data_IF_026892645918
#
_entry.id   IF_026892645918
#
_cell.length_a   1.000
_cell.length_b   1.000
_cell.length_c   1.000
_cell.angle_alpha   90.00
_cell.angle_beta   90.00
_cell.angle_gamma   90.00
#
_symmetry.space_group_name_H-M   'P 1'
#
loop_
_entity.id
_entity.type
_entity.pdbx_description
1 polymer ?
#
# COMPACT_ATOMS: atom_id res chain seq x y z
N UNK A 1 22.26 -1.76 3.00
CA UNK A 1 22.31 -2.74 1.54
C UNK A 1 20.65 -2.97 1.57
N UNK A 2 20.51 -3.21 0.41
CA UNK A 2 18.82 -4.18 0.20
C UNK A 2 18.40 -4.86 0.93
N UNK A 3 19.66 -5.96 1.31
CA UNK A 3 18.92 -6.86 1.74
C UNK A 3 18.83 -6.52 3.53
N UNK A 4 19.67 -5.43 4.40
CA UNK A 4 19.27 -5.00 5.51
C UNK A 4 18.44 -4.04 6.10
N UNK A 5 17.97 -3.37 4.36
CA UNK A 5 16.53 -2.72 4.70
C UNK A 5 15.32 -3.42 4.38
N UNK A 6 15.42 -4.75 3.80
CA UNK A 6 14.12 -5.76 3.86
C UNK A 6 14.42 -6.27 4.97
N UNK A 7 15.48 -6.76 6.15
CA UNK A 7 15.04 -7.11 7.00
C UNK A 7 14.41 -6.00 8.52
N UNK A 8 15.37 -4.73 8.32
CA UNK A 8 14.54 -3.29 9.27
C UNK A 8 12.82 -3.81 8.73
N UNK A 9 12.71 -3.68 7.25
CA UNK A 9 11.00 -3.70 7.26
C UNK A 9 10.54 -4.72 7.60
N UNK A 10 11.33 -6.02 7.68
CA UNK A 10 10.49 -7.47 7.94
C UNK A 10 10.17 -6.91 9.86
N UNK A 11 11.36 -6.83 10.22
CA UNK A 11 11.53 -6.70 11.58
C UNK A 11 10.05 -5.52 12.23
N UNK A 12 10.37 -4.67 11.79
CA UNK A 12 8.95 -3.70 12.41
C UNK A 12 8.10 -4.10 11.88
N UNK A 13 7.38 -4.89 11.17
CA UNK A 13 6.64 -5.28 10.64
C UNK A 13 5.98 -6.34 11.67
N UNK A 14 6.60 -7.46 12.13
CA UNK A 14 6.85 -8.21 13.03
C UNK A 14 6.31 -7.88 14.31
N UNK A 15 6.64 -6.81 14.26
CA UNK A 15 6.28 -6.13 15.90
C UNK A 15 5.02 -5.61 16.07
N UNK A 16 4.25 -5.36 14.73
CA UNK A 16 2.95 -4.96 14.17
C UNK A 16 3.20 -3.49 14.52
N UNK A 17 3.76 -2.47 14.47
CA UNK A 17 4.00 -1.54 15.25
C UNK A 17 3.86 -0.33 13.49
N UNK A 18 3.95 -0.85 12.78
CA UNK A 18 3.50 -0.20 11.41
C UNK A 18 2.96 -0.66 10.23
N UNK A 19 2.08 0.02 9.53
CA UNK A 19 0.90 -0.58 8.48
C UNK A 19 1.88 -0.21 7.05
N UNK A 20 3.04 0.26 6.89
CA UNK A 20 3.68 0.92 5.97
C UNK A 20 4.88 1.98 6.01
N UNK A 21 5.50 2.19 5.05
CA UNK A 21 6.83 3.02 4.86
C UNK A 21 6.54 4.18 3.71
N UNK A 22 7.05 5.29 4.52
CA UNK A 22 7.55 6.44 3.43
C UNK A 22 8.73 6.72 3.13
N UNK A 23 9.16 6.15 2.12
CA UNK A 23 10.83 6.12 1.86
C UNK A 23 10.93 7.45 1.24
N UNK A 24 11.98 8.49 1.62
CA UNK A 24 13.19 9.79 1.09
C UNK A 24 13.87 9.37 0.39
N UNK A 25 14.00 8.98 -0.73
CA UNK A 25 15.57 8.69 -1.59
C UNK A 25 16.31 9.97 -1.43
N UNK A 26 17.61 10.02 -1.33
CA UNK A 26 18.55 10.84 -1.53
C UNK A 26 18.86 11.43 -2.88
N UNK A 27 19.28 9.99 -3.49
CA UNK A 27 19.06 10.15 -5.07
C UNK A 27 18.41 9.37 -5.61
N UNK A 28 16.59 9.71 -6.31
CA UNK A 28 15.91 9.13 -6.66
C UNK A 28 16.31 7.81 -7.76
N UNK A 29 16.88 8.15 -8.90
CA UNK A 29 17.72 7.35 -10.17
C UNK A 29 17.82 6.08 -9.45
N UNK A 30 18.65 6.47 -8.46
CA UNK A 30 20.06 5.34 -8.37
C UNK A 30 19.06 4.71 -7.36
N UNK A 31 18.64 5.13 -6.17
CA UNK A 31 17.97 5.09 -4.98
C UNK A 31 16.84 3.90 -5.33
N UNK A 32 15.82 4.53 -6.30
CA UNK A 32 15.06 3.13 -6.68
C UNK A 32 15.23 2.59 -7.10
N UNK A 33 16.55 2.71 -8.32
CA UNK A 33 16.41 0.95 -8.89
C UNK A 33 17.09 0.19 -8.01
N UNK A 34 17.74 0.20 -6.81
CA UNK A 34 18.62 -0.55 -6.07
C UNK A 34 16.96 -0.90 -4.92
N UNK A 35 16.61 -0.44 -4.77
CA UNK A 35 15.09 -0.47 -3.99
C UNK A 35 14.35 -1.90 -4.36
N UNK A 36 13.95 -1.39 -5.81
CA UNK A 36 13.26 -2.20 -6.88
C UNK A 36 13.66 -3.81 -7.10
N UNK A 37 14.96 -3.61 -7.66
CA UNK A 37 16.03 -4.84 -7.83
C UNK A 37 16.08 -5.52 -6.66
N UNK A 38 16.35 -4.83 -5.39
CA UNK A 38 16.88 -5.48 -4.27
C UNK A 38 16.11 -5.48 -3.16
N UNK A 39 15.83 -4.93 -2.65
CA UNK A 39 14.72 -4.64 -1.44
C UNK A 39 13.44 -5.59 -2.00
N UNK A 40 12.76 -5.09 -2.69
CA UNK A 40 11.57 -5.18 -3.12
C UNK A 40 10.77 -7.02 -3.66
N UNK A 41 12.05 -7.65 -3.87
CA UNK A 41 11.87 -8.77 -4.33
C UNK A 41 12.23 -9.37 -2.92
N UNK A 42 12.96 -9.51 -1.79
CA UNK A 42 12.95 -9.69 -0.76
C UNK A 42 11.52 -9.61 -0.11
N UNK A 43 11.10 -8.71 0.38
CA UNK A 43 10.18 -8.56 1.20
C UNK A 43 8.86 -9.14 0.27
N UNK A 44 8.61 -9.43 -0.86
CA UNK A 44 7.48 -10.04 -1.83
C UNK A 44 7.72 -11.84 -1.24
N UNK A 45 9.24 -11.97 -1.81
CA UNK A 45 9.49 -13.37 -1.40
C UNK A 45 8.75 -13.92 0.24
N UNK A 46 8.96 -12.96 1.02
CA UNK A 46 8.22 -13.18 2.78
C UNK A 46 6.83 -12.96 2.73
N UNK A 47 5.92 -12.47 1.50
CA UNK A 47 4.48 -12.23 1.47
C UNK A 47 4.34 -11.04 2.15
N UNK A 48 5.60 -10.23 2.27
CA UNK A 48 5.82 -8.74 2.87
C UNK A 48 5.28 -7.43 2.30
N UNK A 49 5.01 -7.90 0.85
CA UNK A 49 4.84 -6.89 -0.09
C UNK A 49 4.21 -7.55 -1.39
N UNK A 50 2.78 -6.99 -1.92
CA UNK A 50 2.89 -7.90 -2.75
C UNK A 50 3.52 -7.59 -4.43
N UNK A 51 2.95 -8.66 -5.20
CA UNK A 51 3.36 -9.23 -6.53
C UNK A 51 2.43 -8.64 -7.63
N UNK A 52 1.31 -8.61 -7.18
CA UNK A 52 0.21 -7.69 -8.00
C UNK A 52 -0.56 -7.06 -7.48
N UNK A 53 -1.14 -5.92 -8.30
CA UNK A 53 -1.89 -4.83 -8.29
C UNK A 53 -3.05 -5.45 -8.08
N UNK A 54 -4.07 -5.43 -7.23
CA UNK A 54 -5.81 -5.95 -7.66
C UNK A 54 -6.48 -4.66 -8.19
N UNK A 55 -7.68 -4.30 -8.43
CA UNK A 55 -8.00 -3.02 -9.04
C UNK A 55 -7.47 -1.59 -9.80
N UNK A 56 -7.85 -0.84 -9.81
CA UNK A 56 -7.45 0.21 -10.73
C UNK A 56 -6.98 2.05 -10.15
N UNK A 57 -7.62 1.72 -9.09
CA UNK A 57 -7.49 2.84 -7.97
C UNK A 57 -6.60 2.72 -6.80
N UNK A 58 -6.12 3.40 -6.15
CA UNK A 58 -5.13 4.32 -4.91
C UNK A 58 -5.85 3.45 -3.64
N UNK A 59 -7.01 3.54 -3.49
CA UNK A 59 -7.98 2.82 -2.64
C UNK A 59 -8.18 1.47 -2.94
N UNK A 60 -7.87 0.63 -4.06
CA UNK A 60 -7.91 -0.63 -3.96
C UNK A 60 -6.55 -1.50 -3.79
N UNK A 61 -5.52 -0.64 -4.43
CA UNK A 61 -4.38 -0.76 -3.83
C UNK A 61 -4.06 -1.41 -2.17
N UNK A 62 -4.52 -0.01 -1.26
CA UNK A 62 -4.55 0.15 -0.45
C UNK A 62 -5.62 -0.14 0.98
N UNK A 63 -6.46 -1.26 0.32
CA UNK A 63 -7.57 -2.29 0.40
C UNK A 63 -8.57 -1.18 1.45
N UNK A 64 -8.77 0.13 0.80
CA UNK A 64 -10.16 1.16 1.29
C UNK A 64 -10.91 0.97 0.75
N UNK A 65 -12.27 0.78 1.32
CA UNK A 65 -13.45 0.42 1.21
C UNK A 65 -13.87 2.24 0.16
N UNK A 66 -14.34 2.21 -0.86
CA UNK A 66 -14.89 3.31 -1.55
C UNK A 66 -16.27 4.00 -0.35
N UNK A 67 -16.21 5.26 0.14
CA UNK A 67 -17.54 5.55 0.58
C UNK A 67 -18.16 6.00 -0.44
N UNK A 68 -19.63 5.97 0.06
CA UNK A 68 -21.11 6.05 -0.42
C UNK A 68 -20.81 7.69 -1.32
N UNK A 69 -21.41 7.90 -2.24
CA UNK A 69 -21.32 9.18 -2.12
C UNK A 69 -23.28 10.04 -1.50
N UNK A 70 -22.45 10.97 -0.44
CA UNK A 70 -23.73 11.55 0.66
C UNK A 70 -24.90 11.79 -0.02
N UNK A 71 -24.80 12.43 -1.13
CA UNK A 71 -25.93 12.81 -2.38
C UNK A 71 -26.42 11.99 -2.43
N UNK A 72 -26.38 10.73 -2.85
CA UNK A 72 -26.67 9.26 -3.57
C UNK A 72 -27.53 8.68 -2.53
N UNK A 73 -26.99 8.60 -1.66
CA UNK A 73 -27.69 8.03 -0.14
C UNK A 73 -29.23 9.26 0.38
N UNK A 74 -28.87 10.04 0.24
CA UNK A 74 -30.16 11.09 0.42
C UNK A 74 -30.65 11.39 -0.63
N UNK A 75 -30.99 11.19 -1.74
CA UNK A 75 -31.42 10.80 -3.09
C UNK A 75 -32.36 9.80 -3.12
N UNK A 76 -32.07 8.51 -2.37
CA UNK A 76 -32.09 6.96 -2.45
C UNK A 76 -33.49 6.94 -1.18
N UNK A 77 -33.18 7.78 0.07
CA UNK A 77 -34.17 8.50 1.19
C UNK A 77 -35.24 8.73 1.19
N UNK A 78 -34.92 9.69 -0.28
CA UNK A 78 -36.39 10.73 -0.55
C UNK A 78 -37.09 10.56 -1.51
N UNK A 79 -36.48 8.72 -2.00
CA UNK A 79 -37.58 8.34 -3.45
C UNK A 79 -38.15 6.93 -2.30
N UNK A 80 -38.29 6.41 -1.36
CA UNK A 80 -38.89 5.58 -0.79
C UNK A 80 -39.87 5.89 -0.10
N UNK A 81 -40.30 6.99 -0.09
CA UNK A 81 -41.31 7.46 0.66
C UNK A 81 -42.91 8.12 -0.62
N UNK A 82 -42.70 7.60 -1.74
CA UNK A 82 -43.98 7.45 -2.39
C UNK A 82 -44.72 6.38 -2.05
#
# INVERSE_FOLDING_TARGET
GPVDLAELIAGWHREGTVDGFHLTPSEPRRDLERLVNGTVPLLQHRGLFRTFYPGSTLRDHLDLSRPANRYAVAAAAAGGAS
#
